data_IF_952988442697
#
_entry.id   IF_952988442697
#
_cell.length_a   1.000
_cell.length_b   1.000
_cell.length_c   1.000
_cell.angle_alpha   90.00
_cell.angle_beta   90.00
_cell.angle_gamma   90.00
#
_symmetry.space_group_name_H-M   'P 1'
#
loop_
_entity.id
_entity.type
_entity.pdbx_description
1 polymer ?
#
# COMPACT_ATOMS: atom_id res chain seq x y z
N UNK A 1 -15.52 42.38 -20.66
CA UNK A 1 -14.81 43.86 -19.96
C UNK A 1 -14.91 43.44 -18.89
N UNK A 2 -13.48 43.55 -18.30
CA UNK A 2 -12.50 44.49 -16.76
C UNK A 2 -12.38 43.30 -15.81
N UNK A 3 -10.94 43.66 -15.75
CA UNK A 3 -10.65 43.15 -14.85
C UNK A 3 -10.64 42.86 -13.20
N UNK A 4 -10.37 42.41 -12.50
CA UNK A 4 -10.03 42.31 -11.21
C UNK A 4 -8.75 41.53 -10.71
N UNK A 5 -7.96 41.94 -10.38
CA UNK A 5 -6.68 41.79 -9.61
C UNK A 5 -6.85 42.59 -7.97
N UNK A 6 -6.13 41.33 -7.68
CA UNK A 6 -5.07 41.62 -6.31
C UNK A 6 -6.01 42.33 -5.16
N UNK A 7 -5.73 41.66 -4.11
CA UNK A 7 -5.13 41.89 -3.11
C UNK A 7 -4.84 40.70 -1.98
N UNK A 8 -3.61 40.27 -1.52
CA UNK A 8 -3.23 39.56 -0.37
C UNK A 8 -3.61 40.07 0.62
N UNK A 9 -4.38 39.95 1.45
CA UNK A 9 -4.59 40.34 2.97
C UNK A 9 -3.30 39.32 3.96
N UNK A 10 -2.14 40.47 4.06
CA UNK A 10 -1.12 39.96 5.19
C UNK A 10 -1.84 40.66 6.20
N UNK A 11 -2.38 39.73 7.02
CA UNK A 11 -2.62 39.64 8.60
C UNK A 11 -1.23 39.85 9.70
N UNK A 12 -1.02 41.27 10.31
CA UNK A 12 -0.71 42.07 11.03
C UNK A 12 -1.47 41.68 12.44
N UNK A 13 -1.09 41.36 13.53
CA UNK A 13 -1.59 41.73 15.58
C UNK A 13 -1.20 40.16 16.15
N UNK A 14 -1.22 40.05 16.65
CA UNK A 14 -0.63 40.43 18.08
C UNK A 14 0.58 40.13 18.65
N UNK A 15 1.46 40.78 19.45
CA UNK A 15 2.55 40.30 20.21
C UNK A 15 1.82 40.59 21.85
N UNK A 16 1.66 39.48 22.75
CA UNK A 16 2.17 39.55 24.06
C UNK A 16 2.20 37.93 24.80
N UNK A 17 3.45 38.10 25.46
CA UNK A 17 3.65 37.08 25.90
C UNK A 17 5.41 36.70 26.25
N UNK A 18 5.87 37.46 27.26
CA UNK A 18 7.28 37.45 27.46
C UNK A 18 7.48 35.86 28.31
N UNK A 19 7.96 35.27 28.24
CA UNK A 19 8.72 34.52 29.37
C UNK A 19 10.12 34.03 29.38
N UNK A 20 11.11 35.00 30.02
CA UNK A 20 12.82 34.88 30.12
C UNK A 20 13.10 33.68 31.02
N UNK A 21 13.08 33.00 30.01
CA UNK A 21 14.08 31.40 31.34
C UNK A 21 15.58 31.72 29.98
N UNK A 22 16.39 32.40 30.82
CA UNK A 22 17.89 32.11 30.55
C UNK A 22 18.84 30.66 31.81
N UNK A 23 18.97 29.78 30.96
CA UNK A 23 19.99 29.01 31.28
C UNK A 23 20.80 28.78 30.22
N UNK A 24 21.73 29.22 30.19
CA UNK A 24 22.99 28.64 29.17
C UNK A 24 23.57 27.89 29.83
N UNK A 25 23.78 26.24 29.20
CA UNK A 25 24.96 25.56 29.15
C UNK A 25 25.11 25.50 27.66
N UNK A 26 26.28 25.51 26.82
CA UNK A 26 27.25 25.64 25.61
C UNK A 26 26.69 24.14 24.44
N UNK A 27 26.03 24.61 23.69
CA UNK A 27 26.85 23.55 22.68
C UNK A 27 26.92 24.25 21.33
N UNK A 28 27.87 24.30 20.80
CA UNK A 28 28.54 24.35 19.63
C UNK A 28 27.88 23.88 18.14
N UNK A 29 27.70 25.43 17.34
CA UNK A 29 28.20 24.68 15.82
C UNK A 29 27.91 23.40 15.11
N UNK A 30 26.76 23.19 14.78
CA UNK A 30 26.94 22.01 13.80
C UNK A 30 25.37 22.27 12.79
N UNK A 31 25.42 22.99 11.46
CA UNK A 31 24.06 23.26 10.92
C UNK A 31 24.57 22.18 9.91
N UNK A 32 24.64 20.44 10.23
CA UNK A 32 24.92 19.93 9.30
C UNK A 32 23.48 19.11 9.17
N UNK A 33 22.70 19.77 7.70
CA UNK A 33 21.90 19.06 6.92
C UNK A 33 22.39 17.21 6.95
N UNK A 34 22.12 16.47 7.91
CA UNK A 34 22.27 15.18 7.53
C UNK A 34 21.45 14.54 6.24
N UNK A 35 22.28 14.97 5.10
CA UNK A 35 22.10 14.42 3.38
C UNK A 35 21.39 12.79 4.22
N UNK A 36 19.85 12.26 4.30
CA UNK A 36 19.95 11.28 4.25
C UNK A 36 20.64 10.47 3.14
N UNK A 37 22.02 10.16 3.88
CA UNK A 37 22.28 9.07 2.63
C UNK A 37 21.51 8.05 2.12
N UNK A 38 20.91 8.13 0.96
CA UNK A 38 20.24 6.72 0.40
C UNK A 38 20.97 5.62 0.56
N UNK A 39 20.52 4.82 1.55
CA UNK A 39 21.11 4.12 2.13
C UNK A 39 20.88 2.59 1.21
N UNK A 40 22.13 2.05 0.30
CA UNK A 40 22.70 1.57 0.01
C UNK A 40 21.37 0.32 -0.06
N UNK A 41 20.82 -0.10 -0.97
CA UNK A 41 19.94 -1.33 -1.16
C UNK A 41 19.97 -2.44 0.13
N UNK A 42 19.33 -2.30 1.01
CA UNK A 42 18.73 -3.05 1.68
C UNK A 42 17.82 -4.16 0.89
N UNK A 43 18.32 -5.28 0.13
CA UNK A 43 17.48 -5.99 -0.32
C UNK A 43 16.55 -6.64 0.48
N UNK A 44 14.63 -6.13 0.20
CA UNK A 44 13.96 -6.42 1.80
C UNK A 44 14.00 -7.82 1.35
N UNK A 45 13.85 -8.81 2.67
CA UNK A 45 13.23 -9.88 2.86
C UNK A 45 12.39 -10.64 1.88
N UNK A 46 12.67 -11.59 1.06
CA UNK A 46 11.44 -12.46 0.21
C UNK A 46 10.55 -12.90 1.43
N UNK A 47 8.87 -12.46 0.75
CA UNK A 47 7.56 -12.89 1.44
C UNK A 47 7.28 -14.30 1.24
N UNK A 48 7.41 -15.29 2.20
CA UNK A 48 6.67 -16.02 2.07
C UNK A 48 5.66 -16.57 1.36
N UNK A 49 5.15 -17.33 0.26
CA UNK A 49 4.19 -17.17 -0.62
C UNK A 49 2.98 -17.53 -0.05
N UNK A 50 2.82 -18.44 1.18
CA UNK A 50 1.27 -18.83 2.18
C UNK A 50 0.71 -17.28 2.51
N UNK A 51 1.61 -15.96 3.50
CA UNK A 51 1.87 -14.86 3.88
C UNK A 51 1.17 -14.31 2.59
N UNK A 52 1.86 -14.28 1.58
CA UNK A 52 1.24 -13.33 -0.10
C UNK A 52 -0.13 -13.66 -0.12
N UNK A 53 -0.39 -14.80 -0.41
CA UNK A 53 -1.49 -15.23 -0.77
C UNK A 53 -2.67 -15.04 0.17
N UNK A 54 -2.42 -14.72 2.02
CA UNK A 54 -3.68 -14.66 3.00
C UNK A 54 -3.43 -13.00 2.43
N UNK A 55 -2.25 -12.50 2.49
CA UNK A 55 -2.21 -10.88 2.32
C UNK A 55 -3.20 -10.51 0.68
N UNK A 56 -3.17 -11.61 -0.37
CA UNK A 56 -3.98 -11.21 -1.57
C UNK A 56 -5.13 -11.37 -1.53
N UNK A 57 -5.74 -12.18 -0.97
CA UNK A 57 -7.32 -13.20 -0.51
C UNK A 57 -8.05 -11.82 0.72
N UNK A 58 -6.97 -11.46 1.42
CA UNK A 58 -7.79 -10.65 2.41
C UNK A 58 -8.16 -8.94 1.59
N UNK A 59 -7.14 -8.96 0.63
CA UNK A 59 -7.32 -7.25 0.22
C UNK A 59 -8.60 -7.26 -1.27
N UNK A 60 -8.46 -8.93 -1.61
CA UNK A 60 -9.62 -9.25 -2.71
C UNK A 60 -10.98 -9.00 -1.69
N UNK A 61 -11.34 -9.66 -0.52
CA UNK A 61 -12.56 -9.85 0.00
C UNK A 61 -12.91 -8.69 0.60
N UNK A 62 -11.88 -7.50 1.10
CA UNK A 62 -12.24 -6.16 1.35
C UNK A 62 -12.66 -5.33 0.26
N UNK A 63 -11.73 -5.58 -0.93
CA UNK A 63 -12.49 -4.91 -2.02
C UNK A 63 -14.11 -5.29 -2.26
N UNK A 64 -14.58 -6.62 -2.09
CA UNK A 64 -15.81 -7.47 -2.14
C UNK A 64 -16.93 -6.90 -1.66
N UNK A 65 -16.42 -6.92 -0.03
CA UNK A 65 -16.66 -5.82 1.30
C UNK A 65 -17.78 -4.39 0.66
N UNK A 66 -16.56 -3.74 0.08
CA UNK A 66 -16.99 -2.21 -0.18
C UNK A 66 -17.46 -2.20 -1.18
N UNK A 67 -17.38 -3.29 -2.24
CA UNK A 67 -18.77 -3.26 -3.29
C UNK A 67 -19.78 -4.24 -3.12
N UNK A 68 -20.23 -4.00 -2.07
CA UNK A 68 -21.30 -4.62 -1.37
C UNK A 68 -21.59 -6.22 -2.51
N UNK A 69 -20.65 -7.31 -2.39
CA UNK A 69 -20.48 -8.29 -2.73
C UNK A 69 -20.79 -9.35 -1.77
N UNK A 70 -20.55 -9.38 -0.56
CA UNK A 70 -20.69 -9.77 0.71
C UNK A 70 -21.86 -10.05 1.38
N UNK A 71 -22.21 -10.55 1.64
CA UNK A 71 -23.78 -10.90 2.53
C UNK A 71 -24.58 -12.22 1.93
N UNK A 72 -25.56 -12.17 2.97
CA UNK A 72 -26.93 -13.35 2.57
C UNK A 72 -26.95 -12.76 0.94
N UNK A 73 -27.62 -14.03 -0.15
CA UNK A 73 -28.06 -14.20 -0.93
C UNK A 73 -26.94 -13.12 -1.97
N UNK A 74 -25.60 -12.52 -2.05
CA UNK A 74 -24.80 -11.81 -2.70
C UNK A 74 -24.32 -12.85 -3.45
N UNK A 75 -22.91 -12.29 -4.20
CA UNK A 75 -21.81 -13.23 -4.55
C UNK A 75 -21.26 -14.08 -3.43
N UNK A 76 -20.88 -13.25 -2.21
CA UNK A 76 -20.39 -14.33 -0.97
C UNK A 76 -21.24 -14.33 -0.27
N UNK A 77 -21.56 -15.29 0.24
CA UNK A 77 -22.11 -15.79 1.78
C UNK A 77 -21.79 -14.81 2.52
N UNK A 78 -20.62 -14.89 2.96
CA UNK A 78 -19.92 -14.30 4.10
C UNK A 78 -18.79 -14.05 3.33
N UNK A 79 -17.56 -13.20 4.59
CA UNK A 79 -15.91 -12.95 4.43
C UNK A 79 -15.23 -14.47 4.50
N UNK A 80 -15.57 -15.71 4.86
CA UNK A 80 -15.21 -16.25 4.83
C UNK A 80 -15.51 -17.42 3.75
N UNK A 81 -16.73 -17.19 3.24
CA UNK A 81 -16.96 -17.52 1.67
C UNK A 81 -16.04 -17.34 1.02
N UNK A 82 -15.48 -15.81 0.85
CA UNK A 82 -14.98 -15.20 -0.25
C UNK A 82 -13.81 -15.81 0.10
N UNK A 83 -13.35 -15.70 1.30
CA UNK A 83 -11.54 -15.83 1.69
C UNK A 83 -11.17 -17.59 0.88
N UNK A 84 -12.47 -18.58 1.28
CA UNK A 84 -11.79 -19.72 0.50
C UNK A 84 -12.37 -20.04 -0.94
N UNK A 85 -13.32 -19.12 -1.42
CA UNK A 85 -13.38 -19.30 -2.70
C UNK A 85 -12.13 -18.76 -3.58
N UNK A 86 -12.00 -17.84 -3.16
CA UNK A 86 -10.24 -16.44 -3.81
C UNK A 86 -9.15 -17.47 -3.43
N UNK A 87 -9.15 -18.17 -2.15
CA UNK A 87 -7.85 -19.23 -1.72
C UNK A 87 -7.84 -20.40 -2.52
N UNK A 88 -8.92 -21.06 -3.08
CA UNK A 88 -9.30 -22.17 -3.81
C UNK A 88 -9.03 -21.52 -5.21
N UNK A 89 -9.36 -20.62 -5.92
CA UNK A 89 -9.01 -20.43 -7.46
C UNK A 89 -7.78 -19.94 -7.40
N UNK A 90 -6.78 -19.61 -6.47
CA UNK A 90 -5.50 -18.96 -6.05
C UNK A 90 -4.63 -19.95 -6.09
N UNK A 91 -5.10 -20.86 -5.20
CA UNK A 91 -3.98 -22.32 -5.31
C UNK A 91 -3.37 -22.71 -6.55
N UNK A 92 -4.51 -22.81 -7.56
CA UNK A 92 -4.13 -23.48 -8.70
C UNK A 92 -3.26 -22.53 -9.64
N UNK A 93 -3.31 -21.29 -9.39
CA UNK A 93 -2.69 -19.74 -10.20
C UNK A 93 -1.51 -19.83 -9.77
N UNK A 94 -0.99 -19.83 -8.15
CA UNK A 94 0.41 -19.21 -6.98
C UNK A 94 0.82 -21.00 -6.86
N UNK A 95 1.08 -21.60 -7.47
CA UNK A 95 1.48 -22.64 -7.00
C UNK A 95 3.22 -22.72 -6.08
N UNK A 96 3.25 -22.89 -4.87
CA UNK A 96 4.18 -22.70 -4.18
C UNK A 96 6.09 -23.18 -4.86
N UNK A 97 5.57 -24.07 -5.87
CA UNK A 97 6.64 -24.42 -6.49
C UNK A 97 7.16 -23.44 -7.69
N UNK A 98 6.60 -22.53 -8.16
CA UNK A 98 6.51 -21.03 -9.22
C UNK A 98 7.82 -20.29 -8.62
N UNK A 99 7.60 -20.00 -7.13
CA UNK A 99 8.40 -18.73 -6.56
C UNK A 99 9.28 -19.55 -5.72
N UNK A 100 10.30 -20.08 -5.87
CA UNK A 100 11.59 -20.82 -5.44
C UNK A 100 12.63 -19.59 -4.59
N UNK A 101 12.14 -18.19 -5.10
CA UNK A 101 13.11 -17.20 -4.35
C UNK A 101 12.31 -16.42 -3.48
N UNK A 102 10.49 -17.00 -2.93
CA UNK A 102 9.90 -16.14 -2.61
C UNK A 102 9.03 -14.99 -3.24
N UNK A 103 8.44 -14.53 -2.65
CA UNK A 103 7.54 -13.18 -3.16
C UNK A 103 8.32 -11.84 -3.00
N UNK A 104 8.80 -11.29 -3.85
CA UNK A 104 9.30 -9.87 -4.01
C UNK A 104 8.25 -8.83 -3.49
N UNK A 105 8.61 -8.23 -2.45
CA UNK A 105 7.92 -7.41 -1.41
C UNK A 105 7.21 -6.13 -2.06
N UNK A 106 8.34 -5.64 -2.92
CA UNK A 106 7.67 -4.70 -3.41
C UNK A 106 6.55 -4.86 -4.80
N UNK A 107 6.37 -5.76 -5.40
CA UNK A 107 5.93 -6.49 -6.13
C UNK A 107 4.19 -6.66 -5.34
N UNK A 108 4.91 -7.22 -4.55
CA UNK A 108 3.22 -7.66 -3.59
C UNK A 108 2.63 -6.28 -3.11
N UNK A 109 3.03 -5.53 -2.51
CA UNK A 109 2.72 -4.15 -2.60
C UNK A 109 1.73 -3.38 -4.21
N UNK A 110 2.58 -3.46 -4.94
CA UNK A 110 1.91 -2.75 -5.96
C UNK A 110 0.80 -3.64 -6.44
N UNK A 111 1.02 -5.03 -6.40
CA UNK A 111 -0.45 -5.80 -6.56
C UNK A 111 -1.46 -5.66 -5.36
N UNK A 112 -1.06 -5.40 -4.25
CA UNK A 112 -2.22 -5.04 -3.27
C UNK A 112 -2.56 -3.61 -3.22
N UNK A 113 -2.16 -3.15 -3.76
CA UNK A 113 -2.50 -1.43 -4.02
C UNK A 113 -3.57 -1.61 -5.31
N UNK A 114 -3.35 -2.29 -6.15
CA UNK A 114 -4.11 -2.35 -7.65
C UNK A 114 -5.16 -3.24 -7.20
N UNK A 115 -5.16 -4.15 -6.33
CA UNK A 115 -7.09 -4.45 -5.73
C UNK A 115 -7.39 -3.42 -5.06
N UNK A 116 -6.76 -2.89 -4.37
CA UNK A 116 -7.46 -1.44 -3.23
C UNK A 116 -8.17 -0.31 -4.54
N UNK A 117 -7.15 -0.37 -5.24
CA UNK A 117 -7.91 0.60 -6.87
C UNK A 117 -8.31 -0.14 -7.52
N UNK A 118 -9.27 -1.25 -7.52
CA UNK A 118 -10.01 -2.00 -8.90
C UNK A 118 -11.46 -1.12 -8.73
N UNK A 119 -12.16 -0.67 -9.32
CA UNK A 119 -13.53 -0.39 -9.51
C UNK A 119 -14.48 -1.37 -9.08
N UNK A 120 -15.32 -1.60 -8.50
CA UNK A 120 -16.70 -2.23 -8.55
C UNK A 120 -17.45 -2.95 -9.75
N UNK A 121 -17.87 -3.90 -10.16
CA UNK A 121 -18.47 -3.96 -11.17
C UNK A 121 -17.99 -4.72 -12.64
N UNK A 122 -16.82 -5.33 -12.57
CA UNK A 122 -15.83 -5.65 -13.31
C UNK A 122 -16.14 -7.23 -13.61
N UNK A 123 -16.33 -7.49 -14.88
CA UNK A 123 -17.10 -8.67 -14.99
C UNK A 123 -16.11 -10.16 -14.48
N UNK A 124 -15.00 -9.78 -14.54
CA UNK A 124 -13.74 -10.91 -14.83
C UNK A 124 -13.14 -10.69 -13.50
N UNK A 125 -13.66 -11.17 -12.37
CA UNK A 125 -13.05 -11.08 -10.96
C UNK A 125 -11.46 -12.19 -10.85
N UNK A 126 -11.14 -12.35 -12.13
CA UNK A 126 -9.81 -12.98 -11.80
C UNK A 126 -8.74 -11.80 -11.25
N UNK A 127 -7.63 -11.86 -10.28
CA UNK A 127 -6.66 -11.35 -10.05
C UNK A 127 -5.51 -11.02 -11.11
N UNK A 128 -5.36 -12.10 -12.08
CA UNK A 128 -4.64 -12.09 -13.56
C UNK A 128 -5.02 -10.81 -14.62
N UNK A 129 -5.56 -10.08 -14.04
CA UNK A 129 -5.93 -8.22 -14.78
C UNK A 129 -5.31 -7.44 -13.99
N UNK A 130 -5.16 -7.92 -12.40
CA UNK A 130 -3.92 -6.78 -12.05
C UNK A 130 -2.59 -7.45 -12.46
N UNK A 131 -1.77 -6.61 -13.37
CA UNK A 131 -0.66 -7.05 -13.94
C UNK A 131 0.27 -7.60 -12.66
N UNK A 132 0.25 -6.69 -11.79
CA UNK A 132 1.21 -6.98 -10.72
C UNK A 132 0.75 -7.82 -10.06
N UNK A 133 -0.06 -8.60 -10.17
CA UNK A 133 -0.43 -10.00 -8.75
C UNK A 133 -0.07 -10.77 -9.91
N UNK A 134 0.38 -11.37 -10.83
CA UNK A 134 1.10 -12.42 -11.60
C UNK A 134 1.98 -12.84 -11.32
N UNK A 135 1.99 -14.21 -10.94
CA UNK A 135 3.36 -14.87 -10.50
C UNK A 135 4.21 -14.44 -11.24
N UNK A 136 4.48 -14.37 -12.31
CA UNK A 136 5.52 -13.80 -13.22
C UNK A 136 5.99 -12.51 -12.94
N UNK A 137 5.28 -11.66 -11.58
CA UNK A 137 5.66 -10.32 -11.64
C UNK A 137 5.71 -10.51 -10.28
N UNK A 138 5.61 -11.55 -9.56
CA UNK A 138 5.13 -11.73 -7.71
C UNK A 138 6.57 -12.23 -7.03
N UNK A 139 7.26 -13.14 -8.81
CA UNK A 139 8.38 -14.61 -7.77
C UNK A 139 9.34 -13.42 -8.16
N UNK A 140 10.30 -13.75 -6.99
CA UNK A 140 11.59 -13.22 -6.72
C UNK A 140 12.43 -14.52 -8.05
N UNK A 141 13.38 -14.32 -8.84
CA UNK A 141 14.59 -15.14 -9.19
C UNK A 141 15.25 -15.42 -8.44
N UNK A 142 15.85 -17.23 -7.88
CA UNK A 142 16.63 -17.74 -6.97
C UNK A 142 18.47 -17.26 -7.22
N UNK A 143 18.30 -16.31 -8.34
CA UNK A 143 19.86 -16.20 -8.47
C UNK A 143 21.06 -16.38 -7.65
#
# INVERSE_FOLDING_TARGET
MQKIAGKLVVGLISVSGMSLFAAACGGEKGSGGEAQTPGDGQREAPVPVGSAVDSIVAARCDREARCNNIGQGREYSSKDACSNKIRSDWRDDLNFTECPGGIDAKALNECLEGIRNEECGNPFDTLGRVVACRSSDLCRDTR
#
